data_IF_976099084168
#
_entry.id   IF_976099084168
#
_cell.length_a   1.000
_cell.length_b   1.000
_cell.length_c   1.000
_cell.angle_alpha   90.00
_cell.angle_beta   90.00
_cell.angle_gamma   90.00
#
_symmetry.space_group_name_H-M   'P 1'
#
loop_
_entity.id
_entity.type
_entity.pdbx_description
1 polymer ?
#
# COMPACT_ATOMS: atom_id res chain seq x y z
N UNK A 1 4.61 27.93 -20.04
CA UNK A 1 5.07 27.61 -19.11
C UNK A 1 5.18 28.70 -17.95
N UNK A 2 5.63 28.48 -16.29
CA UNK A 2 4.84 29.26 -15.47
C UNK A 2 6.50 30.15 -15.66
N UNK A 3 5.91 31.65 -15.55
CA UNK A 3 7.10 32.45 -15.89
C UNK A 3 7.45 33.85 -14.97
N UNK A 4 6.98 33.31 -13.96
CA UNK A 4 7.11 33.82 -12.26
C UNK A 4 8.61 33.51 -11.97
N UNK A 5 9.00 34.54 -11.19
CA UNK A 5 9.95 34.52 -10.87
C UNK A 5 9.93 33.71 -9.03
N UNK A 6 10.83 33.22 -8.50
CA UNK A 6 10.41 32.71 -6.97
C UNK A 6 9.96 33.91 -6.14
N UNK A 7 10.47 35.07 -6.37
CA UNK A 7 10.37 35.65 -5.18
C UNK A 7 8.93 36.70 -5.24
N UNK A 8 8.38 36.27 -6.72
CA UNK A 8 7.35 37.01 -7.30
C UNK A 8 5.74 35.75 -6.81
N UNK A 9 6.31 34.29 -5.60
CA UNK A 9 5.41 33.63 -5.63
C UNK A 9 4.49 34.32 -4.18
N UNK A 10 3.27 34.24 -4.13
CA UNK A 10 2.91 34.71 -2.71
C UNK A 10 2.38 33.59 -2.35
N UNK A 11 2.67 33.79 -1.20
CA UNK A 11 2.48 32.36 0.16
C UNK A 11 2.12 32.74 1.09
N UNK A 12 0.96 33.93 0.59
CA UNK A 12 0.34 34.39 2.30
C UNK A 12 -0.64 33.87 2.80
N UNK A 13 -1.53 32.49 1.96
CA UNK A 13 -2.63 32.16 2.35
C UNK A 13 -1.90 30.54 2.65
N UNK A 14 -1.10 29.93 2.01
CA UNK A 14 -0.19 28.81 2.79
C UNK A 14 0.72 29.06 3.42
N UNK A 15 0.70 29.09 4.73
CA UNK A 15 2.08 29.63 5.45
C UNK A 15 2.54 28.30 5.74
N UNK A 16 4.40 27.91 5.67
CA UNK A 16 4.96 27.13 5.75
C UNK A 16 4.65 25.98 7.44
N UNK A 17 4.63 24.93 7.27
CA UNK A 17 4.00 23.90 8.07
C UNK A 17 5.72 23.44 8.61
N UNK A 18 5.94 24.48 10.43
CA UNK A 18 7.19 23.84 10.66
C UNK A 18 7.44 22.57 11.78
N UNK A 19 5.92 22.39 12.06
CA UNK A 19 5.66 21.22 12.83
C UNK A 19 5.15 20.50 12.32
N UNK A 20 6.04 18.97 12.20
CA UNK A 20 5.76 17.60 11.71
C UNK A 20 5.58 16.80 12.80
N UNK A 21 5.74 17.09 14.03
CA UNK A 21 4.88 15.90 14.80
C UNK A 21 3.79 15.15 14.74
N UNK A 22 2.96 15.37 13.86
CA UNK A 22 1.89 14.60 13.54
C UNK A 22 1.80 14.16 12.62
N UNK A 23 3.21 14.48 11.46
CA UNK A 23 3.32 13.89 10.25
C UNK A 23 3.36 12.77 9.94
N UNK A 24 2.68 11.64 9.05
CA UNK A 24 2.56 10.32 9.14
C UNK A 24 3.42 9.58 8.17
N UNK A 25 4.33 9.37 7.98
CA UNK A 25 5.64 9.24 6.59
C UNK A 25 4.67 7.58 5.95
N UNK A 26 4.90 8.00 5.09
CA UNK A 26 4.20 6.00 4.33
C UNK A 26 3.35 5.84 4.10
N UNK A 27 2.18 6.69 4.61
CA UNK A 27 0.86 6.67 4.17
C UNK A 27 0.78 5.97 2.55
N UNK A 28 1.39 6.36 1.77
CA UNK A 28 1.37 6.15 0.37
C UNK A 28 1.77 5.12 -0.33
N UNK A 29 3.00 4.16 0.69
CA UNK A 29 3.48 3.33 0.58
C UNK A 29 2.52 2.30 -0.20
N UNK A 30 2.63 1.79 -1.72
CA UNK A 30 1.58 1.16 -2.17
C UNK A 30 2.99 -0.41 -2.56
N UNK A 31 2.76 -1.03 -2.22
CA UNK A 31 3.77 -2.36 -2.41
C UNK A 31 3.64 -2.47 -4.09
N UNK A 32 4.82 -2.20 -4.65
CA UNK A 32 4.67 -2.98 -6.38
C UNK A 32 4.04 -4.32 -6.07
N UNK A 33 2.98 -4.68 -6.93
CA UNK A 33 2.71 -6.59 -7.38
C UNK A 33 3.78 -6.74 -8.33
N UNK A 34 4.28 -7.65 -8.27
CA UNK A 34 4.63 -8.42 -9.56
C UNK A 34 3.94 -9.64 -9.68
N UNK A 35 3.37 -9.57 -11.04
CA UNK A 35 2.66 -10.55 -11.70
C UNK A 35 4.02 -11.73 -11.86
N UNK A 36 3.34 -12.58 -11.12
CA UNK A 36 4.20 -14.37 -11.16
C UNK A 36 3.00 -15.26 -11.48
N UNK A 37 3.68 -16.66 -11.89
CA UNK A 37 3.11 -17.72 -12.34
C UNK A 37 3.16 -18.54 -10.50
N UNK A 38 2.19 -19.15 -9.76
CA UNK A 38 2.55 -19.33 -8.67
C UNK A 38 1.11 -20.48 -8.98
N UNK A 39 1.32 -22.08 -8.19
CA UNK A 39 1.09 -22.48 -8.17
C UNK A 39 0.30 -22.74 -6.46
N UNK A 40 -1.37 -22.89 -6.62
CA UNK A 40 -1.81 -22.82 -5.58
C UNK A 40 -2.94 -24.25 -5.46
N UNK A 41 -3.00 -25.11 -4.29
CA UNK A 41 -3.74 -26.07 -4.35
C UNK A 41 -5.51 -25.77 -4.63
N UNK A 42 -5.80 -26.62 -5.57
CA UNK A 42 -7.22 -26.31 -5.33
C UNK A 42 -8.18 -25.76 -4.38
N UNK A 43 -8.31 -26.87 -3.38
CA UNK A 43 -9.03 -26.52 -2.29
C UNK A 43 -8.60 -24.86 -1.25
N UNK A 44 -7.25 -24.59 -1.81
CA UNK A 44 -7.19 -23.61 -1.02
C UNK A 44 -7.41 -22.20 -1.75
N UNK A 45 -7.57 -22.45 -3.17
CA UNK A 45 -7.61 -21.51 -4.61
C UNK A 45 -9.32 -21.14 -4.04
N UNK A 46 -10.13 -22.10 -3.84
CA UNK A 46 -11.62 -22.69 -3.02
C UNK A 46 -12.20 -21.84 -2.57
N UNK A 47 -11.37 -21.71 -1.54
CA UNK A 47 -11.60 -21.35 -0.02
C UNK A 47 -11.73 -20.01 0.01
N UNK A 48 -10.40 -19.23 -0.70
CA UNK A 48 -10.04 -17.94 -1.07
C UNK A 48 -11.16 -17.41 -1.71
N UNK A 49 -12.09 -18.37 -3.05
CA UNK A 49 -12.66 -17.52 -4.06
C UNK A 49 -14.11 -17.22 -2.92
N UNK A 50 -14.39 -18.31 -2.07
CA UNK A 50 -15.65 -18.52 -1.46
C UNK A 50 -16.42 -17.42 -0.49
N UNK A 51 -14.59 -17.29 0.41
CA UNK A 51 -14.71 -15.84 1.37
C UNK A 51 -14.51 -14.89 0.75
N UNK A 52 -14.43 -14.15 -0.76
CA UNK A 52 -14.40 -13.05 -0.83
C UNK A 52 -15.42 -12.40 -1.45
N UNK A 53 -16.20 -11.01 -1.00
CA UNK A 53 -17.18 -10.92 -1.46
C UNK A 53 -17.55 -10.82 -2.97
N UNK A 54 -17.99 -11.51 -3.29
CA UNK A 54 -18.94 -11.70 -4.84
C UNK A 54 -17.41 -11.90 -5.49
N UNK A 55 -16.71 -13.08 -4.81
CA UNK A 55 -15.60 -14.01 -5.55
C UNK A 55 -14.54 -12.81 -6.39
N UNK A 56 -14.68 -11.63 -5.62
CA UNK A 56 -13.56 -10.29 -6.37
C UNK A 56 -12.33 -9.94 -4.98
N UNK A 57 -11.21 -9.53 -5.19
CA UNK A 57 -10.23 -9.52 -4.48
C UNK A 57 -9.64 -10.67 -3.64
N UNK A 58 -10.14 -12.12 -4.14
CA UNK A 58 -9.27 -13.37 -3.55
C UNK A 58 -7.95 -13.04 -3.74
N UNK A 59 -7.06 -12.90 -5.12
CA UNK A 59 -5.81 -12.37 -5.02
C UNK A 59 -5.32 -11.74 -4.05
N UNK A 60 -5.88 -10.30 -3.80
CA UNK A 60 -5.58 -9.47 -2.68
C UNK A 60 -5.46 -9.98 -1.14
N UNK A 61 -6.35 -11.08 -0.82
CA UNK A 61 -6.82 -11.77 0.59
C UNK A 61 -5.23 -12.44 0.65
N UNK A 62 -5.28 -13.66 -0.65
CA UNK A 62 -3.63 -14.47 -0.68
C UNK A 62 -2.86 -13.68 -0.23
N UNK A 63 -2.58 -12.42 -1.08
CA UNK A 63 -1.16 -11.71 -0.89
C UNK A 63 -1.38 -11.36 0.80
N UNK A 64 -2.11 -10.52 1.17
CA UNK A 64 -2.30 -10.16 2.49
C UNK A 64 -1.92 -11.36 3.79
N UNK A 65 -2.34 -12.53 3.39
CA UNK A 65 -2.01 -13.71 4.26
C UNK A 65 -0.52 -13.73 4.21
N UNK A 66 -0.25 -14.02 3.00
CA UNK A 66 1.47 -14.45 2.80
C UNK A 66 2.33 -13.46 3.44
N UNK A 67 1.64 -12.17 3.06
CA UNK A 67 2.68 -11.03 3.95
C UNK A 67 2.61 -11.06 5.62
N UNK A 68 1.67 -11.45 6.06
CA UNK A 68 1.06 -11.49 7.80
C UNK A 68 1.94 -12.41 7.71
N UNK A 69 2.17 -14.03 7.43
CA UNK A 69 2.86 -14.95 7.58
C UNK A 69 4.48 -14.56 7.79
N UNK A 70 5.32 -14.21 6.46
CA UNK A 70 6.07 -13.63 6.47
C UNK A 70 6.44 -12.46 7.03
N UNK A 71 5.98 -11.67 7.91
CA UNK A 71 6.05 -10.72 8.96
C UNK A 71 6.30 -11.34 10.25
N UNK A 72 5.64 -12.43 10.51
CA UNK A 72 5.45 -13.47 11.58
C UNK A 72 6.73 -14.42 11.64
N UNK A 73 7.48 -14.68 10.52
CA UNK A 73 8.50 -15.55 10.54
C UNK A 73 9.37 -14.56 11.01
N UNK A 74 10.05 -13.61 9.99
CA UNK A 74 10.84 -12.19 10.29
C UNK A 74 10.77 -11.85 12.14
N UNK A 75 10.04 -12.28 12.65
CA UNK A 75 9.85 -12.10 14.41
C UNK A 75 10.46 -12.95 15.28
N UNK A 76 10.14 -13.97 14.49
CA UNK A 76 10.91 -15.08 15.20
C UNK A 76 12.09 -15.43 14.75
N UNK A 77 13.25 -14.99 14.12
CA UNK A 77 14.37 -15.48 13.77
C UNK A 77 15.53 -13.96 14.09
#
# INVERSE_FOLDING_TARGET
MAGLSDREIDTSDVPEVLDWSGARRGLLYRPVKKQITLRLDADVLAWFKSNAPGGRGYQTEINRVLREHARRSLRHA
#
